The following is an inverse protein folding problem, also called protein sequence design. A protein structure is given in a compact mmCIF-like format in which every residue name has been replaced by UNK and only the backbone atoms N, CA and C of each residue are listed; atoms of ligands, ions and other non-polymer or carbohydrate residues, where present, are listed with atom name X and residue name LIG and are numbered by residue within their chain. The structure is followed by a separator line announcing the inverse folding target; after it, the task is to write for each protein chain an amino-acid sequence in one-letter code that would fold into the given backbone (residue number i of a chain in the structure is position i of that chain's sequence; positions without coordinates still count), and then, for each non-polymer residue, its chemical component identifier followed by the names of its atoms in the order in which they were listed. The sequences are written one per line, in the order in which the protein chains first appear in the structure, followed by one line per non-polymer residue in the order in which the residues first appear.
data_IF_396160057441
#
_entry.id   IF_396160057441
#
_cell.length_a   1.000
_cell.length_b   1.000
_cell.length_c   1.000
_cell.angle_alpha   90.00
_cell.angle_beta   90.00
_cell.angle_gamma   90.00
#
_symmetry.space_group_name_H-M   'P 1'
#
loop_
_entity.id
_entity.type
_entity.pdbx_description
1 polymer ?
#
# COMPACT_ATOMS: atom_id res chain seq x y z
N UNK A 1 20.94 -17.85 1.98
CA UNK A 1 21.08 -17.29 0.58
C UNK A 1 20.67 -15.97 1.73
N UNK A 2 21.91 -15.09 0.96
CA UNK A 2 21.60 -13.62 1.45
C UNK A 2 20.73 -12.38 0.78
N UNK A 3 20.65 -11.03 1.38
CA UNK A 3 19.93 -10.50 0.24
C UNK A 3 20.29 -10.27 -0.96
N UNK A 4 21.15 -10.39 -1.34
CA UNK A 4 21.80 -9.67 -2.40
C UNK A 4 21.64 -10.92 -3.39
N UNK A 5 21.42 -12.61 -3.44
CA UNK A 5 21.22 -14.16 -3.67
C UNK A 5 19.51 -13.78 -3.81
N UNK A 6 18.77 -13.04 -2.82
CA UNK A 6 17.32 -12.76 -2.62
C UNK A 6 16.85 -12.19 -3.66
N UNK A 7 17.51 -10.56 -3.82
CA UNK A 7 17.32 -9.98 -4.54
C UNK A 7 17.44 -10.22 -6.62
N UNK A 8 18.73 -10.55 -6.56
CA UNK A 8 19.05 -11.28 -7.45
C UNK A 8 18.01 -12.48 -8.24
N UNK A 9 17.44 -13.31 -7.30
CA UNK A 9 16.58 -14.41 -7.96
C UNK A 9 15.26 -14.16 -7.89
N UNK A 10 14.85 -12.77 -7.15
CA UNK A 10 13.41 -12.32 -7.72
C UNK A 10 13.50 -10.88 -8.70
N UNK A 11 14.78 -10.70 -9.01
CA UNK A 11 14.97 -9.26 -10.38
C UNK A 11 15.17 -8.50 -9.98
N UNK A 12 14.74 -8.02 -8.04
CA UNK A 12 15.16 -6.82 -7.71
C UNK A 12 16.19 -6.19 -7.88
N UNK A 13 16.15 -4.53 -8.36
CA UNK A 13 16.98 -3.71 -7.91
C UNK A 13 17.48 -3.72 -6.40
N UNK A 14 18.75 -3.61 -6.18
CA UNK A 14 19.24 -3.51 -4.62
C UNK A 14 20.09 -2.30 -5.11
N UNK A 15 19.81 -0.82 -3.98
CA UNK A 15 20.30 -0.11 -4.12
C UNK A 15 21.13 0.00 -2.50
N UNK A 16 21.89 -0.01 -2.03
CA UNK A 16 23.04 0.25 -0.76
C UNK A 16 23.24 1.89 -0.58
N UNK A 17 23.08 2.39 0.07
CA UNK A 17 22.93 3.48 0.78
C UNK A 17 23.78 3.87 1.83
N UNK A 18 24.56 4.64 2.43
CA UNK A 18 24.87 4.81 3.61
C UNK A 18 24.18 5.32 4.40
N UNK A 19 24.32 4.88 5.64
CA UNK A 19 23.03 5.38 7.13
C UNK A 19 23.81 5.31 7.73
N UNK A 20 24.10 6.87 8.21
CA UNK A 20 24.69 7.18 9.73
C UNK A 20 24.15 6.83 11.33
N UNK A 21 23.14 5.51 10.76
CA UNK A 21 22.11 5.11 11.99
C UNK A 21 21.66 6.47 12.91
N UNK A 22 21.14 7.19 12.16
CA UNK A 22 20.41 8.59 12.86
C UNK A 22 18.50 8.02 12.37
N UNK A 23 17.81 8.03 13.52
CA UNK A 23 16.29 8.06 13.32
C UNK A 23 16.19 6.42 13.35
N UNK A 24 14.84 6.35 12.76
CA UNK A 24 14.37 5.16 11.90
C UNK A 24 14.64 4.87 10.97
N UNK A 25 14.85 3.84 10.21
CA UNK A 25 14.78 3.26 8.82
C UNK A 25 14.71 3.79 7.64
N UNK A 26 12.98 3.83 7.89
CA UNK A 26 11.92 4.00 6.57
C UNK A 26 11.95 5.36 6.20
N UNK A 27 11.59 6.56 7.68
CA UNK A 27 11.62 7.60 7.64
C UNK A 27 12.72 8.22 6.78
N UNK A 28 14.21 7.77 7.37
CA UNK A 28 15.46 8.18 6.43
C UNK A 28 15.14 8.02 4.95
N UNK A 29 14.61 6.67 4.62
CA UNK A 29 14.87 6.16 3.51
C UNK A 29 13.55 6.84 2.22
N UNK A 30 12.75 7.09 3.19
CA UNK A 30 11.76 8.05 2.57
C UNK A 30 12.25 9.51 2.17
N UNK A 31 12.89 9.97 3.01
CA UNK A 31 13.64 11.42 2.61
C UNK A 31 14.75 11.15 1.95
N UNK A 32 15.34 10.86 1.10
CA UNK A 32 15.99 10.49 0.35
C UNK A 32 15.40 10.59 -1.18
N UNK A 33 14.22 9.68 -1.04
CA UNK A 33 13.25 9.33 -2.66
C UNK A 33 12.41 11.30 -2.38
N UNK A 34 11.81 11.57 -1.28
CA UNK A 34 11.54 13.03 -1.73
C UNK A 34 12.51 14.00 -1.78
N UNK A 35 13.39 13.65 -1.25
CA UNK A 35 14.83 14.92 -1.95
C UNK A 35 15.14 14.56 -3.44
N UNK A 36 15.01 13.53 -4.13
CA UNK A 36 14.52 13.00 -5.33
C UNK A 36 13.23 13.48 -6.50
N UNK A 37 12.56 14.58 -5.60
CA UNK A 37 11.22 15.05 -6.07
C UNK A 37 10.28 13.71 -5.92
N UNK A 38 10.61 12.65 -5.33
CA UNK A 38 9.03 11.97 -5.25
C UNK A 38 8.21 12.06 -3.76
N UNK A 39 6.89 12.08 -3.77
CA UNK A 39 5.38 11.79 -2.35
C UNK A 39 5.47 10.48 -2.39
N UNK A 40 5.74 10.23 -1.26
CA UNK A 40 5.43 8.78 -0.57
C UNK A 40 5.18 8.67 0.76
N UNK A 41 4.86 7.27 0.81
CA UNK A 41 4.48 6.88 2.42
C UNK A 41 4.90 6.37 3.06
N UNK A 42 5.65 5.55 4.49
CA UNK A 42 6.45 4.76 5.25
C UNK A 42 5.26 3.95 5.98
N UNK A 43 4.22 3.72 5.24
CA UNK A 43 3.13 2.59 6.49
C UNK A 43 2.85 1.63 5.74
N UNK A 44 3.85 0.81 5.10
CA UNK A 44 3.95 -0.54 4.95
C UNK A 44 2.51 -0.73 3.54
N UNK A 45 2.03 -1.94 3.35
CA UNK A 45 0.91 -2.29 2.91
C UNK A 45 -0.65 -1.18 3.28
N UNK A 46 -0.16 -0.19 4.44
CA UNK A 46 -1.23 0.43 5.20
C UNK A 46 -1.52 1.65 4.08
N UNK A 47 -0.61 2.24 3.16
CA UNK A 47 -0.99 3.12 2.05
C UNK A 47 -2.02 2.72 0.86
N UNK A 48 -1.45 1.88 0.19
CA UNK A 48 -2.02 0.94 -0.68
C UNK A 48 -3.58 0.29 -0.10
N UNK A 49 -3.81 -0.30 0.75
CA UNK A 49 -4.91 -0.61 1.74
C UNK A 49 -6.13 0.81 1.85
N UNK A 50 -5.56 2.28 2.56
CA UNK A 50 -6.23 3.39 2.50
C UNK A 50 -6.55 3.35 1.17
N UNK A 51 -5.73 3.61 -0.01
CA UNK A 51 -6.13 3.86 -1.61
C UNK A 51 -7.03 3.00 -1.92
N UNK A 52 -6.66 1.50 -1.90
CA UNK A 52 -8.33 0.98 -2.30
C UNK A 52 -9.10 0.81 -1.55
N UNK A 53 -9.86 1.34 -0.34
CA UNK A 53 -10.81 1.39 0.57
C UNK A 53 -11.16 2.77 0.17
N UNK A 54 -10.66 3.71 -0.56
CA UNK A 54 -10.85 4.95 -0.75
C UNK A 54 -11.57 4.86 -2.24
N UNK A 55 -11.26 4.01 -2.85
CA UNK A 55 -11.93 3.50 -4.41
C UNK A 55 -13.11 2.64 -4.35
N UNK A 56 -13.60 2.19 -2.80
CA UNK A 56 -14.67 1.34 -3.13
C UNK A 56 -15.58 1.85 -1.61
N UNK A 57 -15.21 2.65 -0.65
CA UNK A 57 -15.60 2.85 0.52
C UNK A 57 -17.55 2.50 0.46
N UNK A 58 -18.05 3.09 0.02
CA UNK A 58 -19.41 2.74 -0.26
C UNK A 58 -19.87 1.42 -0.66
N UNK A 59 -19.32 0.70 -1.40
CA UNK A 59 -19.39 -1.02 -1.47
C UNK A 59 -18.78 -1.46 -0.70
N UNK A 60 -17.74 -1.20 0.39
CA UNK A 60 -17.13 -1.88 1.51
C UNK A 60 -18.45 -1.77 2.72
N UNK A 61 -19.00 -0.42 2.51
CA UNK A 61 -19.97 0.11 3.61
C UNK A 61 -21.12 -0.90 3.43
N UNK A 62 -21.19 -0.92 2.51
CA UNK A 62 -23.10 -1.57 1.49
C UNK A 62 -22.96 -3.05 2.33
N UNK A 63 -21.59 -3.49 2.18
CA UNK A 63 -21.26 -4.85 2.11
C UNK A 63 -20.70 -5.71 3.89
N UNK A 64 -20.80 -4.79 4.13
CA UNK A 64 -20.51 -4.93 5.93
C UNK A 64 -21.16 -5.55 6.88
N UNK A 65 -21.10 -6.48 7.35
CA UNK A 65 -21.26 -7.32 8.36
C UNK A 65 -22.04 -6.87 9.47
N UNK A 66 -21.80 -6.00 9.82
CA UNK A 66 -22.47 -5.25 11.13
C UNK A 66 -23.78 -4.68 11.21
N UNK A 67 -24.79 -5.30 11.77
CA UNK A 67 -26.41 -4.93 12.19
C UNK A 67 -26.82 -4.01 12.84
N UNK A 68 -25.67 -3.13 12.81
CA UNK A 68 -25.71 -1.91 13.48
C UNK A 68 -26.52 -0.40 12.27
N UNK A 69 -26.21 0.57 13.04
CA UNK A 69 -26.76 1.46 11.84
C UNK A 69 -25.29 1.65 10.75
N UNK A 70 -26.11 2.68 9.36
CA UNK A 70 -25.18 2.83 8.79
C UNK A 70 -24.35 3.67 8.64
N UNK A 71 -24.19 4.39 10.02
CA UNK A 71 -22.80 4.44 10.66
C UNK A 71 -21.66 4.10 11.29
N UNK A 72 -22.01 3.14 11.87
CA UNK A 72 -21.34 1.73 12.03
C UNK A 72 -20.58 1.04 11.23
N UNK A 73 -21.47 0.75 10.20
CA UNK A 73 -20.70 0.05 8.73
C UNK A 73 -20.06 0.81 8.20
N UNK A 74 -19.84 2.39 8.01
CA UNK A 74 -19.56 3.30 7.52
C UNK A 74 -18.35 3.44 8.35
N UNK A 75 -18.20 3.46 9.34
CA UNK A 75 -16.52 3.64 10.32
C UNK A 75 -15.79 2.38 10.34
N UNK A 76 -16.53 1.08 10.32
CA UNK A 76 -16.24 -0.05 10.45
C UNK A 76 -15.15 -0.14 9.31
N UNK A 77 -16.08 0.09 7.77
CA UNK A 77 -15.07 0.30 6.20
C UNK A 77 -13.94 1.31 6.24
N UNK A 78 -14.21 2.06 7.14
CA UNK A 78 -13.08 3.44 6.91
C UNK A 78 -11.78 2.64 8.03
N UNK A 79 -12.32 1.97 8.89
CA UNK A 79 -10.99 1.71 10.24
C UNK A 79 -10.52 0.01 9.76
N UNK A 80 -11.01 -0.32 9.12
CA UNK A 80 -11.01 -2.07 8.31
C UNK A 80 -9.37 -1.99 7.95
N UNK A 81 -8.85 -2.68 7.77
CA UNK A 81 -7.38 -2.93 7.27
C UNK A 81 -7.72 -3.72 6.18
N UNK A 82 -6.41 -3.83 4.95
CA UNK A 82 -6.74 -4.47 4.05
C UNK A 82 -7.42 -6.00 3.84
N UNK A 83 -7.16 -6.14 4.72
CA UNK A 83 -7.75 -7.95 4.98
C UNK A 83 -9.84 -7.98 5.25
N UNK A 84 -10.28 -7.27 4.94
CA UNK A 84 -11.15 -6.92 4.60
C UNK A 84 -11.53 -7.56 3.38
N UNK A 85 -10.94 -7.51 1.85
CA UNK A 85 -10.88 -7.97 0.77
C UNK A 85 -11.15 -9.63 0.93
N UNK A 86 -10.52 -9.86 1.53
CA UNK A 86 -10.48 -12.01 1.93
C UNK A 86 -11.51 -11.99 2.34
N UNK A 87 -12.08 -11.46 2.88
CA UNK A 87 -13.30 -11.87 3.88
C UNK A 87 -14.53 -12.14 3.12
N UNK A 88 -14.97 -11.02 2.04
CA UNK A 88 -16.35 -10.73 1.51
C UNK A 88 -17.00 -11.62 0.34
N UNK A 89 -18.06 -11.92 0.75
CA UNK A 89 -18.62 -12.99 -0.39
C UNK A 89 -18.37 -12.88 -1.65
N UNK A 90 -18.17 -13.86 -2.96
CA UNK A 90 -18.07 -13.31 -4.13
C UNK A 90 -18.96 -12.43 -4.30
N UNK A 91 -20.07 -12.09 -4.35
CA UNK A 91 -20.79 -11.29 -4.80
C UNK A 91 -20.77 -9.61 -3.95
N UNK A 92 -20.59 -9.57 -2.82
CA UNK A 92 -19.94 -8.73 -2.51
C UNK A 92 -18.43 -7.86 -2.86
N UNK A 93 -17.54 -8.87 -2.99
CA UNK A 93 -16.50 -8.65 -3.47
C UNK A 93 -16.54 -7.96 -5.21
N UNK A 94 -17.62 -8.68 -5.98
CA UNK A 94 -18.09 -7.75 -7.36
C UNK A 94 -18.33 -6.71 -7.45
N UNK A 95 -19.15 -6.23 -6.10
CA UNK A 95 -19.36 -4.92 -5.91
C UNK A 95 -18.59 -4.16 -5.73
N UNK A 96 -17.88 -4.50 -5.11
CA UNK A 96 -16.13 -3.42 -4.52
C UNK A 96 -15.57 -3.43 -5.35
N UNK A 97 -14.99 -4.42 -6.47
CA UNK A 97 -14.39 -4.92 -7.67
C UNK A 97 -15.19 -3.39 -8.81
N UNK A 98 -16.01 -3.65 -8.92
CA UNK A 98 -17.01 -2.66 -10.10
C UNK A 98 -16.78 -1.56 -9.80
N UNK A 99 -17.26 -1.20 -7.63
CA UNK A 99 -16.83 0.08 -7.92
C UNK A 99 -15.35 1.19 -7.88
N UNK A 100 -14.37 -0.04 -7.54
CA UNK A 100 -12.55 0.25 -8.31
C UNK A 100 -13.10 0.81 -9.29
N UNK A 101 -13.49 0.52 -10.74
CA UNK A 101 -13.29 0.59 -11.90
C UNK A 101 -14.27 2.08 -12.27
N UNK A 102 -15.20 2.58 -11.61
CA UNK A 102 -15.86 3.67 -12.10
C UNK A 102 -15.90 4.75 -11.15
N UNK A 103 -14.97 4.85 -9.74
CA UNK A 103 -14.89 5.93 -8.95
C UNK A 103 -14.04 6.71 -9.40
N UNK A 104 -14.18 8.01 -9.93
CA UNK A 104 -14.20 9.35 -10.02
C UNK A 104 -13.02 9.90 -9.23
N UNK A 105 -11.83 10.42 -9.64
CA UNK A 105 -11.08 11.01 -8.61
C UNK A 105 -11.87 12.38 -7.54
N UNK A 106 -12.63 12.53 -7.58
CA UNK A 106 -13.33 13.60 -6.57
C UNK A 106 -13.71 12.83 -5.81
N UNK A 107 -14.69 11.59 -6.04
CA UNK A 107 -15.07 10.69 -5.18
C UNK A 107 -13.96 9.94 -4.31
N UNK A 108 -12.96 9.86 -5.14
CA UNK A 108 -11.75 9.04 -4.36
C UNK A 108 -11.15 9.60 -3.43
N UNK A 109 -10.86 10.54 -3.41
CA UNK A 109 -10.44 11.71 -2.94
C UNK A 109 -11.22 12.18 -2.29
N UNK A 110 -12.43 12.53 -1.86
CA UNK A 110 -13.79 13.01 -0.39
C UNK A 110 -13.16 11.67 0.08
N UNK A 111 -13.60 10.49 -0.29
CA UNK A 111 -13.21 9.14 0.38
C UNK A 111 -11.86 8.85 1.56
N UNK A 112 -10.63 9.63 1.12
CA UNK A 112 -9.55 9.74 1.41
C UNK A 112 -9.95 10.25 2.24
N UNK A 113 -10.01 11.70 2.23
CA UNK A 113 -10.26 12.48 3.38
C UNK A 113 -10.84 12.07 4.65
N UNK A 114 -11.98 11.04 4.36
CA UNK A 114 -13.01 11.14 5.40
C UNK A 114 -12.07 9.75 5.83
N UNK A 115 -11.37 8.39 4.98
CA UNK A 115 -10.71 7.30 6.03
C UNK A 115 -9.49 8.28 7.28
N UNK A 116 -9.33 9.75 6.37
CA UNK A 116 -8.04 10.07 6.79
C UNK A 116 -8.74 10.82 8.14
N UNK A 117 -10.05 11.21 8.75
CA UNK A 117 -10.29 12.09 9.72
C UNK A 117 -10.48 11.22 10.96
N UNK A 118 -10.00 9.81 10.52
CA UNK A 118 -9.69 9.13 12.26
C UNK A 118 -8.57 8.97 13.04
N UNK A 119 -8.23 9.79 13.72
CA UNK A 119 -7.47 9.45 14.23
C UNK A 119 -6.62 8.41 14.63
N UNK A 120 -6.97 7.12 14.69
CA UNK A 120 -6.50 5.66 14.50
C UNK A 120 -5.90 5.71 13.54
N UNK A 121 -6.26 5.97 12.06
CA UNK A 121 -5.60 5.59 10.66
C UNK A 121 -4.40 6.68 10.52
N UNK A 122 -4.55 8.07 11.20
CA UNK A 122 -3.53 8.67 11.33
C UNK A 122 -2.24 8.00 12.30
N UNK A 123 -2.84 7.37 12.88
CA UNK A 123 -1.71 6.44 14.00
C UNK A 123 -1.01 5.51 13.11
N UNK A 124 -2.20 4.83 12.60
CA UNK A 124 -1.22 3.68 12.42
C UNK A 124 -0.65 3.83 10.59
N UNK A 125 -1.12 4.63 10.24
CA UNK A 125 -0.29 4.97 9.03
C UNK A 125 0.03 6.59 8.20
N UNK A 126 1.31 6.83 9.47
CA UNK A 126 1.77 8.15 9.52
C UNK A 126 2.49 8.87 8.28
N UNK A 127 2.29 9.79 7.68
CA UNK A 127 2.64 10.34 6.25
C UNK A 127 1.87 10.42 4.96
N UNK A 128 0.86 9.69 5.22
CA UNK A 128 -0.03 9.46 4.18
C UNK A 128 -1.12 11.02 4.29
N UNK A 129 -1.19 11.59 2.87
CA UNK A 129 -1.45 12.78 2.64
C UNK A 129 -2.72 13.21 1.31
N UNK A 130 -3.44 14.02 1.06
CA UNK A 130 -4.16 14.09 -0.20
C UNK A 130 -3.41 14.42 -1.68
N UNK A 131 -2.25 14.75 -1.11
CA UNK A 131 -1.90 15.37 -2.54
C UNK A 131 -0.95 13.70 -2.84
N UNK A 132 -0.45 13.00 -1.87
CA UNK A 132 -0.21 11.31 -1.99
C UNK A 132 -1.19 10.54 -3.17
N UNK A 133 -2.29 10.67 -2.11
CA UNK A 133 -3.31 9.97 -2.81
C UNK A 133 -3.70 10.18 -4.18
N UNK A 134 -3.73 11.98 -4.58
CA UNK A 134 -3.71 12.12 -5.73
C UNK A 134 -3.03 11.58 -6.82
N UNK A 135 -1.63 11.74 -6.83
CA UNK A 135 -0.68 11.04 -7.51
C UNK A 135 -1.00 9.77 -7.58
N UNK A 136 -1.04 9.12 -6.84
CA UNK A 136 -1.37 7.62 -6.65
C UNK A 136 -2.27 7.53 -8.06
N UNK A 137 -3.32 8.04 -7.50
CA UNK A 137 -4.75 8.00 -8.48
C UNK A 137 -4.46 8.23 -9.87
N UNK A 138 -3.52 9.19 -10.43
CA UNK A 138 -3.31 9.49 -11.88
C UNK A 138 -1.78 8.58 -12.27
N UNK A 139 -1.26 8.00 -11.11
CA UNK A 139 -0.37 7.16 -11.57
C UNK A 139 -0.48 5.29 -11.91
N UNK A 140 -1.94 5.63 -11.24
CA UNK A 140 -2.58 3.79 -11.30
C UNK A 140 -3.39 3.61 -12.27
N UNK A 141 -3.51 2.97 -13.07
CA UNK A 141 -5.41 2.50 -13.72
C UNK A 141 -5.88 1.92 -13.17
N UNK A 142 -7.56 2.13 -13.12
CA UNK A 142 -8.20 1.01 -12.61
C UNK A 142 -8.50 -0.31 -12.81
N UNK A 143 -8.03 -0.59 -13.49
CA UNK A 143 -7.71 -1.85 -13.72
C UNK A 143 -6.07 -2.31 -12.92
N UNK A 144 -5.36 -1.73 -12.80
CA UNK A 144 -4.14 -2.50 -11.87
C UNK A 144 -4.50 -2.20 -10.35
N UNK A 145 -4.87 -1.41 -9.77
CA UNK A 145 -6.01 -1.29 -8.87
C UNK A 145 -6.89 -2.24 -8.56
N UNK A 146 -7.83 -2.77 -9.40
CA UNK A 146 -8.67 -4.13 -9.50
C UNK A 146 -7.21 -5.38 -9.63
N UNK A 147 -6.30 -5.69 -9.96
CA UNK A 147 -5.68 -6.97 -10.10
C UNK A 147 -4.88 -6.88 -8.13
N UNK A 148 -4.76 -5.57 -7.62
CA UNK A 148 -4.21 -5.68 -6.78
C UNK A 148 -5.41 -5.99 -5.42
N UNK A 149 -6.36 -5.61 -5.23
CA UNK A 149 -7.79 -5.62 -5.01
C UNK A 149 -8.30 -7.36 -4.86
N UNK A 150 -8.28 -7.52 -5.93
CA UNK A 150 -8.35 -8.93 -6.52
C UNK A 150 -7.20 -10.23 -5.78
N UNK A 151 -6.16 -9.79 -6.21
CA UNK A 151 -4.55 -10.31 -5.48
C UNK A 151 -5.22 -10.75 -3.84
N UNK A 152 -5.11 -9.61 -2.93
CA UNK A 152 -5.61 -9.33 -1.79
C UNK A 152 -7.10 -10.36 -1.49
N UNK A 153 -7.92 -10.25 -1.97
CA UNK A 153 -8.98 -11.45 -1.98
C UNK A 153 -8.21 -12.89 -2.11
N UNK A 154 -7.95 -12.87 -2.69
CA UNK A 154 -7.44 -14.84 -2.36
C UNK A 154 -7.15 -15.35 -1.23
N UNK A 155 -6.39 -14.79 -0.63
CA UNK A 155 -5.61 -15.00 0.79
C UNK A 155 -5.37 -13.98 1.72
N UNK A 156 -6.29 -14.45 3.21
CA UNK A 156 -5.76 -13.23 3.99
C UNK A 156 -4.60 -12.91 4.15
N UNK A 157 -3.57 -13.78 4.33
CA UNK A 157 -2.03 -13.89 4.31
C UNK A 157 -1.65 -12.62 3.41
N UNK A 158 -1.89 -12.39 2.41
CA UNK A 158 -1.91 -11.37 1.44
C UNK A 158 -1.58 -9.97 1.78
N UNK A 159 -1.87 -9.62 3.14
CA UNK A 159 -2.24 -8.41 3.52
C UNK A 159 -0.56 -8.47 4.29
N UNK A 160 0.37 -9.05 4.47
CA UNK A 160 1.51 -8.94 4.42
C UNK A 160 2.72 -9.08 4.03
N UNK A 161 3.78 -8.64 4.39
CA UNK A 161 4.89 -9.05 3.40
C UNK A 161 5.02 -7.48 2.41
N UNK A 162 3.99 -6.54 2.34
CA UNK A 162 3.87 -5.15 1.36
C UNK A 162 5.45 -4.45 2.03
N UNK A 163 6.05 -3.65 0.82
CA UNK A 163 7.10 -2.85 1.01
C UNK A 163 6.66 -1.78 2.26
N UNK A 164 7.77 -1.39 2.70
CA UNK A 164 7.90 -0.43 3.64
C UNK A 164 7.62 1.27 2.74
N UNK A 165 7.81 1.29 1.71
CA UNK A 165 7.45 2.84 1.43
C UNK A 165 6.43 2.33 -0.07
N UNK A 166 5.72 3.20 -0.27
CA UNK A 166 4.77 3.44 -1.51
C UNK A 166 5.16 4.81 -1.68
N UNK A 167 6.08 5.26 -3.14
CA UNK A 167 6.46 6.44 -3.23
C UNK A 167 5.83 6.67 -4.79
N UNK A 168 5.44 7.60 -4.97
CA UNK A 168 5.12 7.86 -6.67
C UNK A 168 5.81 9.07 -7.18
N UNK A 169 6.42 8.83 -8.53
CA UNK A 169 7.05 10.43 -9.12
C UNK A 169 6.64 10.17 -10.68
N UNK A 170 6.97 11.10 -11.74
CA UNK A 170 6.65 10.73 -12.84
C UNK A 170 5.42 10.15 -13.89
N UNK A 171 4.47 10.27 -13.05
CA UNK A 171 3.14 9.45 -12.76
C UNK A 171 2.95 8.11 -12.66
N UNK A 172 3.90 7.25 -11.77
CA UNK A 172 4.47 5.78 -11.58
C UNK A 172 4.54 5.85 -10.53
N UNK A 173 3.77 4.44 -9.98
CA UNK A 173 3.95 4.21 -8.60
C UNK A 173 4.75 3.19 -8.31
N UNK A 174 6.10 3.45 -7.47
CA UNK A 174 6.92 1.89 -6.99
C UNK A 174 6.77 1.77 -5.84
N UNK A 175 7.16 0.97 -5.45
CA UNK A 175 7.16 0.33 -4.01
C UNK A 175 8.51 0.13 -3.41
N UNK A 176 9.34 0.20 -2.53
CA UNK A 176 10.56 0.18 -1.80
C UNK A 176 10.52 -0.31 -0.39
N UNK A 177 11.30 -1.83 -0.59
CA UNK A 177 11.39 -2.39 0.52
C UNK A 177 12.81 -1.85 1.23
N UNK A 178 13.05 -1.46 2.45
CA UNK A 178 14.04 -1.16 3.08
C UNK A 178 14.83 -2.20 4.58
N UNK A 179 16.07 -2.37 3.91
CA UNK A 179 16.87 -3.52 4.96
C UNK A 179 17.80 -2.92 5.74
N UNK A 180 18.48 -3.18 6.71
CA UNK A 180 19.71 -2.77 7.03
C UNK A 180 20.47 -3.88 7.79
N UNK A 181 20.15 -4.62 8.25
CA UNK A 181 20.96 -6.39 8.29
C UNK A 181 20.62 -7.31 7.82
N UNK A 182 19.22 -7.19 8.33
CA UNK A 182 17.92 -8.13 7.98
C UNK A 182 18.12 -8.80 6.27
N UNK A 183 17.06 -9.65 6.05
CA UNK A 183 16.90 -10.02 4.37
C UNK A 183 15.46 -10.28 4.54
N UNK A 184 15.11 -10.38 3.00
CA UNK A 184 13.13 -10.76 2.78
C UNK A 184 12.68 -11.85 3.51
N UNK A 185 11.79 -11.53 4.29
CA UNK A 185 10.78 -12.38 5.03
C UNK A 185 10.06 -13.31 3.96
N UNK A 186 9.66 -13.89 4.50
CA UNK A 186 8.98 -15.34 3.89
C UNK A 186 8.04 -14.27 3.33
N UNK A 187 6.90 -13.70 4.02
CA UNK A 187 5.65 -12.76 3.33
C UNK A 187 6.72 -11.97 2.28
N UNK A 188 7.30 -11.57 2.30
CA UNK A 188 7.79 -10.20 1.18
C UNK A 188 8.29 -11.36 -0.01
N UNK A 189 8.63 -12.81 0.37
CA UNK A 189 8.91 -13.79 -1.17
C UNK A 189 7.82 -14.49 -1.45
N UNK A 190 6.70 -13.68 -1.19
CA UNK A 190 5.24 -13.77 -1.98
C UNK A 190 4.88 -12.65 -2.23
N UNK A 191 4.53 -11.84 -1.66
CA UNK A 191 4.55 -10.21 -2.13
C UNK A 191 4.79 -9.73 -2.99
N UNK A 192 5.97 -9.43 -2.77
CA UNK A 192 7.11 -8.45 -4.34
C UNK A 192 6.70 -9.34 -5.49
N UNK A 193 7.00 -10.78 -5.59
CA UNK A 193 6.91 -10.90 -6.83
C UNK A 193 5.01 -10.74 -7.72
N UNK A 194 4.28 -11.16 -6.62
CA UNK A 194 2.95 -10.53 -7.49
C UNK A 194 2.81 -9.58 -7.91
N UNK A 195 3.72 -7.84 -6.86
CA UNK A 195 3.34 -6.77 -7.35
C UNK A 195 4.18 -6.73 -9.02
N UNK A 196 5.43 -7.30 -8.99
CA UNK A 196 6.46 -7.64 -9.81
C UNK A 196 5.30 -7.80 -11.14
N UNK A 197 4.59 -9.61 -11.25
CA UNK A 197 3.71 -9.43 -12.02
C UNK A 197 2.59 -9.06 -12.74
N UNK A 198 2.19 -8.26 -11.72
CA UNK A 198 0.76 -6.94 -11.65
C UNK A 198 1.74 -5.91 -12.66
N UNK A 199 2.66 -5.67 -12.83
CA UNK A 199 3.67 -4.83 -13.51
C UNK A 199 4.14 -3.66 -12.62
N UNK A 200 4.15 -3.86 -11.26
CA UNK A 200 4.56 -2.75 -10.45
C UNK A 200 6.19 -2.50 -10.62
N UNK A 201 6.99 -1.56 -10.02
CA UNK A 201 8.20 -1.10 -9.95
C UNK A 201 8.42 -1.94 -8.60
N UNK A 202 9.35 -2.32 -7.89
CA UNK A 202 9.49 -3.18 -6.86
C UNK A 202 11.21 -3.01 -6.50
N UNK A 203 11.66 -2.15 -5.62
CA UNK A 203 12.87 -1.95 -5.43
C UNK A 203 13.46 -2.63 -3.93
N UNK A 204 14.92 -2.83 -3.96
CA UNK A 204 15.15 -2.37 -2.65
C UNK A 204 16.24 -1.71 -1.88
N UNK A 205 16.29 -1.07 -1.04
CA UNK A 205 17.32 0.07 -0.25
C UNK A 205 17.70 -0.86 0.63
N UNK A 206 19.15 -1.04 0.43
CA UNK A 206 19.83 -1.14 1.98
C UNK A 206 20.69 -0.28 2.31
N UNK A 207 20.28 0.26 3.92
CA UNK A 207 20.77 1.27 4.48
C UNK A 207 21.92 0.49 5.02
N UNK A 208 23.01 1.38 4.79
CA UNK A 208 24.34 0.94 5.04
C UNK A 208 25.19 1.43 6.34
N UNK A 209 25.31 1.32 7.52
CA UNK A 209 25.78 2.24 8.64
C UNK A 209 26.99 1.30 8.11
N UNK A 210 28.48 2.25 7.50
CA UNK A 210 29.62 1.81 7.74
C UNK A 210 30.18 2.35 9.00
N UNK A 211 30.34 1.19 9.85
CA UNK A 211 31.46 1.33 11.02
C UNK A 211 32.98 1.52 10.58
#
# INVERSE_FOLDING_TARGET
MTLSEQCKKLSIDLNIVNWNNKGKPEPYALELYVNQGYRGAYCEGGAIGVVLKSLCLDALTESSIFFGTNFDAREDACLKGMVVFSQLESNKLKLVLDQIQTTSKSIFLSSFREILSYDLINSWHPGLTIEFASDVYDAVSKSEFVRIAEWVSLDSSHRNGWPDLTVVSENKLSFVEVKTTDKLHASQMTTIPALKEMGFNVSVIKLDSKT
#
